data_IF_720120066297
#
_entry.id   IF_720120066297
#
_cell.length_a   1.000
_cell.length_b   1.000
_cell.length_c   1.000
_cell.angle_alpha   90.00
_cell.angle_beta   90.00
_cell.angle_gamma   90.00
#
_symmetry.space_group_name_H-M   'P 1'
#
loop_
_entity.id
_entity.type
_entity.pdbx_description
1 polymer ?
#
# COMPACT_ATOMS: atom_id res chain seq x y z
N UNK A 1 37.65 16.46 0.14
CA UNK A 1 37.51 14.94 0.47
C UNK A 1 36.05 15.33 0.19
N UNK A 2 35.78 15.52 -0.71
CA UNK A 2 34.47 16.32 -1.70
C UNK A 2 33.48 14.96 -2.32
N UNK A 3 34.18 14.05 -2.29
CA UNK A 3 33.43 13.12 -3.71
C UNK A 3 32.32 12.48 -3.29
N UNK A 4 31.76 12.94 -1.77
CA UNK A 4 30.63 11.53 -1.26
C UNK A 4 29.14 12.71 -1.42
N UNK A 5 29.59 14.01 -1.34
CA UNK A 5 28.26 14.83 -0.96
C UNK A 5 27.96 15.49 -2.91
N UNK A 6 28.80 14.88 -3.98
CA UNK A 6 28.93 14.79 -4.88
C UNK A 6 27.83 14.11 -5.94
N UNK A 7 27.28 12.55 -4.80
CA UNK A 7 26.10 11.93 -5.58
C UNK A 7 24.63 12.63 -5.50
N UNK A 8 23.84 12.01 -6.86
CA UNK A 8 22.67 12.67 -6.39
C UNK A 8 22.25 11.63 -6.93
N UNK A 9 20.73 11.55 -5.84
CA UNK A 9 20.01 10.85 -5.97
C UNK A 9 19.61 9.78 -6.97
N UNK A 10 19.51 10.18 -8.44
CA UNK A 10 19.86 9.65 -9.21
C UNK A 10 20.86 8.70 -9.64
N UNK A 11 22.03 8.89 -9.79
CA UNK A 11 22.95 7.73 -9.69
C UNK A 11 23.16 6.69 -8.63
N UNK A 12 22.30 6.38 -7.76
CA UNK A 12 21.65 5.65 -6.88
C UNK A 12 20.79 4.59 -7.79
N UNK A 13 20.15 5.41 -8.59
CA UNK A 13 18.97 4.19 -9.42
C UNK A 13 19.50 3.50 -10.33
N UNK A 14 19.56 2.20 -9.97
CA UNK A 14 19.75 0.85 -10.99
C UNK A 14 19.14 0.82 -12.11
N UNK A 15 17.65 1.61 -12.37
CA UNK A 15 16.91 1.51 -13.50
C UNK A 15 16.12 2.68 -14.17
N UNK A 16 15.93 2.72 -14.95
CA UNK A 16 15.09 4.06 -15.76
C UNK A 16 13.68 4.08 -16.02
N UNK A 17 12.94 5.22 -15.57
CA UNK A 17 11.90 5.11 -15.70
C UNK A 17 10.84 4.23 -16.71
N UNK A 18 11.21 4.19 -18.06
CA UNK A 18 10.73 2.84 -18.53
C UNK A 18 10.93 1.82 -18.18
N UNK A 19 11.77 1.44 -17.56
CA UNK A 19 12.05 -0.18 -17.22
C UNK A 19 11.30 -0.42 -15.79
N UNK A 20 11.04 0.88 -14.75
CA UNK A 20 10.15 0.94 -13.75
C UNK A 20 8.79 0.57 -14.43
N UNK A 21 8.33 1.71 -15.63
CA UNK A 21 7.04 1.74 -15.54
C UNK A 21 6.83 -0.14 -16.16
N UNK A 22 7.46 -0.57 -17.03
CA UNK A 22 7.12 -1.82 -17.41
C UNK A 22 7.01 -2.96 -16.67
N UNK A 23 7.59 -2.69 -15.53
CA UNK A 23 7.39 -3.98 -14.23
C UNK A 23 5.93 -3.49 -13.68
N UNK A 24 4.86 -3.05 -13.93
CA UNK A 24 3.54 -2.81 -13.47
C UNK A 24 2.95 -3.48 -14.67
N UNK A 25 3.58 -3.37 -15.85
CA UNK A 25 2.43 -3.89 -17.02
C UNK A 25 2.96 -5.32 -16.61
N UNK A 26 4.39 -5.85 -16.66
CA UNK A 26 4.11 -7.49 -16.07
C UNK A 26 3.37 -7.81 -14.77
N UNK A 27 3.44 -7.10 -14.02
CA UNK A 27 2.72 -7.83 -12.95
C UNK A 27 1.19 -7.36 -13.33
N UNK A 28 0.51 -6.83 -13.81
CA UNK A 28 -0.57 -6.88 -13.95
C UNK A 28 -1.28 -7.99 -15.47
N UNK A 29 -0.41 -8.10 -16.10
CA UNK A 29 -0.65 -9.17 -17.27
C UNK A 29 -0.67 -10.83 -16.53
N UNK A 30 0.56 -10.78 -15.78
CA UNK A 30 0.24 -12.19 -14.82
C UNK A 30 -0.64 -12.29 -13.70
N UNK A 31 -1.31 -11.39 -13.65
CA UNK A 31 -2.66 -11.28 -12.82
C UNK A 31 -3.94 -11.79 -13.75
N UNK A 32 -3.47 -11.36 -14.95
CA UNK A 32 -4.89 -11.37 -15.94
C UNK A 32 -5.67 -12.40 -15.87
N UNK A 33 -6.58 -13.10 -16.03
CA UNK A 33 -7.88 -12.47 -15.73
C UNK A 33 -8.40 -11.88 -14.26
N UNK A 34 -7.51 -12.39 -13.39
CA UNK A 34 -7.53 -12.37 -12.19
C UNK A 34 -7.78 -10.99 -11.38
N UNK A 35 -7.88 -9.76 -12.33
CA UNK A 35 -7.92 -8.45 -11.33
C UNK A 35 -9.98 -8.91 -11.50
N UNK A 36 -10.88 -9.10 -11.70
CA UNK A 36 -12.10 -8.80 -11.22
C UNK A 36 -12.19 -9.96 -9.95
N UNK A 37 -11.42 -10.56 -9.73
CA UNK A 37 -11.81 -11.44 -8.54
C UNK A 37 -10.67 -10.76 -7.19
N UNK A 38 -9.45 -9.69 -7.75
CA UNK A 38 -9.09 -9.05 -6.67
C UNK A 38 -10.06 -7.71 -6.07
N UNK A 39 -10.74 -7.13 -7.37
CA UNK A 39 -11.56 -6.12 -7.48
C UNK A 39 -13.08 -6.35 -6.19
N UNK A 40 -12.92 -7.53 -6.35
CA UNK A 40 -14.00 -8.45 -5.31
C UNK A 40 -13.61 -8.41 -4.30
N UNK A 41 -12.59 -8.88 -3.85
CA UNK A 41 -11.89 -9.19 -2.62
C UNK A 41 -11.44 -7.52 -2.00
N UNK A 42 -10.93 -6.85 -2.40
CA UNK A 42 -11.10 -5.44 -1.79
C UNK A 42 -12.17 -4.79 -1.52
N UNK A 43 -13.64 -4.86 -2.68
CA UNK A 43 -14.69 -4.39 -2.15
C UNK A 43 -15.33 -5.22 -1.00
N UNK A 44 -15.16 -6.86 -0.91
CA UNK A 44 -15.46 -7.33 -0.07
C UNK A 44 -14.48 -6.77 1.78
N UNK A 45 -13.13 -6.79 1.49
CA UNK A 45 -12.87 -6.45 2.69
C UNK A 45 -13.10 -5.39 3.11
N UNK A 46 -13.58 -4.28 2.41
CA UNK A 46 -14.01 -2.75 2.76
C UNK A 46 -15.48 -2.93 3.67
N UNK A 47 -16.24 -3.70 2.64
CA UNK A 47 -17.54 -4.27 3.45
C UNK A 47 -17.73 -5.08 4.70
N UNK A 48 -16.91 -5.80 4.78
CA UNK A 48 -16.35 -6.60 5.97
C UNK A 48 -15.87 -5.60 7.51
N UNK A 49 -14.82 -4.64 6.53
CA UNK A 49 -14.19 -3.81 7.70
C UNK A 49 -15.11 -2.44 8.56
N UNK A 50 -16.44 -2.29 7.50
CA UNK A 50 -17.64 -1.82 8.10
C UNK A 50 -18.54 -2.47 8.60
N UNK A 51 -18.56 -3.61 8.46
CA UNK A 51 -20.05 -4.42 9.08
C UNK A 51 -19.50 -4.48 10.60
N UNK A 52 -20.93 -5.10 11.42
CA UNK A 52 -21.23 -4.99 12.48
C UNK A 52 -20.41 -5.95 13.57
N UNK A 53 -19.94 -6.94 12.90
CA UNK A 53 -19.78 -8.19 13.22
C UNK A 53 -18.18 -8.46 13.27
N UNK A 54 -17.69 -8.87 14.81
CA UNK A 54 -16.22 -8.75 15.24
C UNK A 54 -15.39 -9.70 14.14
N UNK A 55 -16.23 -10.93 13.47
CA UNK A 55 -15.78 -12.11 12.62
C UNK A 55 -15.18 -11.38 11.45
N UNK A 56 -15.81 -10.25 11.24
CA UNK A 56 -15.78 -9.87 9.12
C UNK A 56 -14.55 -8.91 9.76
N UNK A 57 -14.67 -8.39 10.80
CA UNK A 57 -13.66 -7.43 11.36
C UNK A 57 -12.24 -8.22 10.98
N UNK A 58 -12.12 -9.16 11.43
CA UNK A 58 -10.91 -10.34 11.57
C UNK A 58 -10.90 -10.52 10.16
N UNK A 59 -11.56 -11.08 9.34
CA UNK A 59 -11.35 -11.04 8.01
C UNK A 59 -11.00 -10.07 6.83
N UNK A 60 -11.21 -9.26 7.43
CA UNK A 60 -11.15 -7.70 6.59
C UNK A 60 -9.82 -7.27 6.81
N UNK A 61 -9.05 -8.08 8.49
CA UNK A 61 -7.86 -7.33 8.48
C UNK A 61 -7.15 -8.85 7.96
N UNK A 62 -7.76 -9.82 7.55
CA UNK A 62 -6.41 -10.96 6.80
C UNK A 62 -6.64 -10.79 5.57
N UNK A 63 -7.85 -10.14 4.91
CA UNK A 63 -7.68 -9.64 3.30
C UNK A 63 -6.61 -8.62 2.79
N UNK A 64 -6.37 -7.53 4.35
CA UNK A 64 -5.56 -6.76 4.11
C UNK A 64 -4.10 -7.19 4.02
N UNK A 65 -3.95 -7.46 5.40
CA UNK A 65 -2.39 -8.53 5.54
C UNK A 65 -2.04 -8.85 4.36
N UNK A 66 -2.79 -10.33 3.55
CA UNK A 66 -2.91 -10.96 2.40
C UNK A 66 -2.28 -10.19 1.07
N UNK A 67 -3.21 -9.22 1.04
CA UNK A 67 -2.90 -7.86 0.19
C UNK A 67 -1.00 -7.24 0.55
N UNK A 68 -1.10 -7.29 1.50
CA UNK A 68 0.76 -6.76 1.95
C UNK A 68 1.60 -7.89 1.63
N UNK A 69 1.00 -9.07 1.95
CA UNK A 69 2.29 -10.24 1.54
C UNK A 69 2.08 -10.57 -0.31
N UNK A 70 0.91 -10.20 -0.58
CA UNK A 70 0.97 -11.11 -2.10
C UNK A 70 2.37 -9.22 -2.44
N UNK A 71 2.00 -8.26 -2.06
CA UNK A 71 2.87 -7.19 -2.63
C UNK A 71 4.53 -7.10 -2.28
N UNK A 72 4.41 -8.06 -1.22
CA UNK A 72 6.01 -8.56 -0.28
C UNK A 72 6.51 -9.58 -1.56
N UNK A 73 6.00 -10.73 -2.10
CA UNK A 73 6.07 -11.48 -2.80
C UNK A 73 6.15 -11.42 -4.21
N UNK A 74 4.69 -10.64 -4.83
CA UNK A 74 5.01 -10.81 -6.38
C UNK A 74 5.08 -9.33 -7.06
N UNK A 75 5.35 -7.84 -6.21
CA UNK A 75 6.25 -6.64 -6.66
C UNK A 75 7.52 -6.46 -6.69
N UNK A 76 7.81 -7.14 -4.89
CA UNK A 76 9.15 -6.90 -4.94
C UNK A 76 10.24 -7.81 -5.66
N UNK A 77 9.35 -9.02 -5.93
CA UNK A 77 9.94 -10.49 -6.34
C UNK A 77 10.36 -9.74 -8.05
N UNK A 78 9.86 -8.84 -8.79
CA UNK A 78 10.13 -8.61 -9.86
C UNK A 78 10.87 -7.10 -9.73
N UNK A 79 10.25 -6.31 -8.78
CA UNK A 79 11.21 -5.53 -8.10
C UNK A 79 13.01 -5.45 -8.05
N UNK A 80 12.91 -6.51 -7.36
CA UNK A 80 14.63 -7.44 -7.37
C UNK A 80 15.44 -7.96 -8.35
N UNK A 81 14.53 -7.79 -9.70
CA UNK A 81 15.56 -7.70 -10.55
C UNK A 81 15.99 -6.57 -11.19
N UNK A 82 15.74 -5.60 -10.98
CA UNK A 82 16.13 -3.96 -11.29
C UNK A 82 16.81 -3.13 -10.03
N UNK A 83 16.50 -3.48 -9.03
CA UNK A 83 16.79 -2.65 -7.74
C UNK A 83 17.49 -3.61 -6.55
N UNK A 84 18.61 -3.43 -6.10
CA UNK A 84 19.36 -4.44 -5.39
C UNK A 84 18.40 -4.22 -4.02
N UNK A 85 18.38 -2.99 -3.92
CA UNK A 85 17.52 -2.83 -2.05
C UNK A 85 15.91 -3.35 -1.71
N UNK A 86 15.42 -3.98 -3.34
CA UNK A 86 13.73 -4.76 -3.33
C UNK A 86 13.59 -5.60 -2.09
N UNK A 87 14.47 -6.66 -1.87
CA UNK A 87 14.30 -7.34 -0.81
C UNK A 87 13.97 -6.92 0.63
N UNK A 88 14.90 -5.90 0.82
CA UNK A 88 14.42 -5.10 2.15
C UNK A 88 13.45 -4.38 2.22
N UNK A 89 12.36 -3.34 1.04
CA UNK A 89 11.54 -3.28 0.84
C UNK A 89 10.64 -4.36 1.33
N UNK A 90 10.86 -5.47 0.76
CA UNK A 90 9.92 -6.58 0.60
C UNK A 90 9.64 -6.75 2.30
N UNK A 91 10.67 -6.87 3.02
CA UNK A 91 10.60 -7.08 4.51
C UNK A 91 9.71 -6.17 5.15
N UNK A 92 10.07 -4.99 4.85
CA UNK A 92 8.96 -4.04 5.29
C UNK A 92 7.49 -4.37 5.01
N UNK A 93 7.24 -4.55 3.93
CA UNK A 93 5.92 -5.33 3.38
C UNK A 93 5.26 -6.40 4.16
N UNK A 94 6.58 -7.63 4.62
CA UNK A 94 6.05 -8.55 5.24
C UNK A 94 5.79 -8.41 6.84
N UNK A 95 6.58 -7.36 7.23
CA UNK A 95 6.49 -6.97 8.71
C UNK A 95 4.72 -6.70 8.89
N UNK A 96 4.85 -5.37 7.95
CA UNK A 96 2.96 -5.33 8.15
C UNK A 96 2.12 -5.93 7.50
N UNK A 97 2.13 -7.14 6.98
CA UNK A 97 1.11 -8.12 6.83
C UNK A 97 1.30 -8.85 8.08
N UNK A 98 2.55 -8.97 8.39
CA UNK A 98 2.57 -9.80 10.23
C UNK A 98 1.69 -9.09 11.20
N UNK A 99 1.67 -8.12 11.42
CA UNK A 99 1.22 -6.47 12.49
C UNK A 99 -0.32 -7.18 12.00
N UNK A 100 -0.78 -7.12 10.40
CA UNK A 100 -2.50 -7.07 10.23
C UNK A 100 -2.64 -8.16 10.58
N UNK A 101 -1.71 -9.82 10.39
CA UNK A 101 -2.39 -10.80 10.85
C UNK A 101 -2.83 -10.68 12.19
N UNK A 102 -1.68 -9.83 13.19
CA UNK A 102 -2.00 -9.89 14.84
C UNK A 102 -3.06 -9.40 15.20
N UNK A 103 -3.79 -8.20 14.12
CA UNK A 103 -4.94 -7.47 14.00
C UNK A 103 -5.91 -8.28 14.01
N UNK A 104 -5.49 -8.43 12.67
CA UNK A 104 -6.87 -10.11 12.26
C UNK A 104 -6.64 -11.65 13.80
N UNK A 105 -5.67 -11.69 13.73
CA UNK A 105 -5.88 -12.83 15.19
C UNK A 105 -4.55 -12.53 15.99
N UNK A 106 -4.88 -12.76 17.13
CA UNK A 106 -6.08 -12.96 18.25
C UNK A 106 -6.67 -11.40 18.57
N UNK A 107 -6.37 -10.29 17.66
CA UNK A 107 -6.82 -9.08 17.62
C UNK A 107 -8.38 -8.83 17.40
N UNK A 108 -9.00 -7.42 17.47
CA UNK A 108 -10.44 -6.94 17.49
C UNK A 108 -10.36 -6.43 15.61
N UNK A 109 -9.44 -7.12 14.98
CA UNK A 109 -9.65 -6.97 13.39
C UNK A 109 -9.51 -5.54 13.18
N UNK A 110 -9.85 -5.56 11.56
CA UNK A 110 -9.73 -4.22 11.23
C UNK A 110 -11.06 -3.48 11.12
N UNK A 111 -12.03 -2.91 12.13
CA UNK A 111 -13.03 -1.87 12.58
C UNK A 111 -13.21 -0.80 12.25
N UNK A 112 -13.99 -0.40 11.57
CA UNK A 112 -13.99 0.97 11.00
C UNK A 112 -14.81 1.61 11.98
N UNK A 113 -14.68 2.80 12.24
CA UNK A 113 -15.49 3.63 13.11
C UNK A 113 -16.49 4.61 12.67
N UNK A 114 -17.65 4.61 13.04
CA UNK A 114 -18.65 5.39 12.29
C UNK A 114 -18.13 7.27 12.82
N UNK A 115 -18.07 8.12 11.75
CA UNK A 115 -17.88 9.61 12.02
C UNK A 115 -18.01 9.91 13.60
N UNK A 116 -17.17 10.23 14.14
CA UNK A 116 -17.38 10.96 15.52
C UNK A 116 -16.65 12.64 15.55
N UNK A 117 -17.22 13.14 16.22
CA UNK A 117 -16.57 14.59 16.01
C UNK A 117 -15.14 14.40 17.13
N UNK A 118 -14.29 15.15 16.59
CA UNK A 118 -13.72 15.91 15.09
C UNK A 118 -13.64 15.37 13.98
N UNK A 119 -14.34 15.47 13.14
CA UNK A 119 -14.78 14.33 12.09
C UNK A 119 -13.22 14.86 11.05
N UNK A 120 -12.09 15.46 11.17
CA UNK A 120 -11.14 15.77 10.66
C UNK A 120 -10.25 14.50 9.93
N UNK A 121 -10.20 13.33 11.28
CA UNK A 121 -9.43 11.98 10.96
C UNK A 121 -9.96 11.40 10.47
N UNK A 122 -11.50 11.04 10.40
CA UNK A 122 -12.56 10.14 9.64
C UNK A 122 -12.54 10.95 8.07
N UNK A 123 -12.59 11.82 7.45
CA UNK A 123 -12.49 12.86 6.48
C UNK A 123 -11.05 12.22 5.51
N UNK A 124 -10.49 12.62 6.10
CA UNK A 124 -8.94 12.56 5.84
C UNK A 124 -8.79 10.69 5.68
N UNK A 125 -8.80 9.97 6.70
CA UNK A 125 -9.09 8.61 6.09
C UNK A 125 -9.63 7.99 4.83
N UNK A 126 -10.98 8.49 4.77
CA UNK A 126 -11.77 8.10 4.16
C UNK A 126 -11.04 9.02 2.36
N UNK A 127 -10.80 10.08 2.56
CA UNK A 127 -9.89 10.82 1.23
C UNK A 127 -8.75 10.15 0.81
N UNK A 128 -7.84 9.41 1.79
CA UNK A 128 -6.99 8.36 1.36
C UNK A 128 -7.41 7.73 1.13
N UNK A 129 -8.22 6.47 1.76
CA UNK A 129 -8.57 5.15 1.38
C UNK A 129 -8.98 5.34 -0.44
N UNK A 130 -10.10 6.36 -0.47
CA UNK A 130 -10.51 6.53 -1.89
C UNK A 130 -9.79 7.16 -2.87
N UNK A 131 -8.66 7.73 -2.35
CA UNK A 131 -7.45 7.59 -3.68
C UNK A 131 -6.79 6.93 -3.50
N UNK A 132 -6.57 6.02 -2.68
CA UNK A 132 -5.83 4.67 -3.32
C UNK A 132 -6.40 3.72 -4.10
N UNK A 133 -7.96 3.60 -4.08
CA UNK A 133 -8.83 3.01 -5.02
C UNK A 133 -9.06 3.32 -6.19
N UNK A 134 -9.01 4.51 -6.32
CA UNK A 134 -9.95 5.52 -7.52
C UNK A 134 -8.61 6.07 -8.01
N UNK A 135 -8.40 7.16 -7.32
CA UNK A 135 -7.31 7.98 -7.99
C UNK A 135 -6.32 7.82 -8.18
N UNK A 136 -5.69 6.77 -7.76
CA UNK A 136 -4.07 6.29 -8.19
C UNK A 136 -4.05 5.49 -9.28
N UNK A 137 -4.98 4.86 -9.52
CA UNK A 137 -4.97 3.96 -10.98
C UNK A 137 -5.24 5.27 -12.06
N UNK A 138 -6.34 6.45 -11.85
CA UNK A 138 -7.21 7.28 -13.09
C UNK A 138 -6.00 8.32 -13.33
N UNK A 139 -4.91 8.43 -12.37
CA UNK A 139 -3.78 9.21 -12.20
C UNK A 139 -3.15 9.09 -13.34
N UNK A 140 -2.48 7.77 -13.36
CA UNK A 140 -1.86 6.88 -14.16
C UNK A 140 -2.25 6.96 -16.03
N UNK A 141 -3.49 6.64 -16.32
CA UNK A 141 -4.15 7.15 -17.18
C UNK A 141 -4.78 8.48 -17.60
N UNK A 142 -4.26 9.23 -16.66
CA UNK A 142 -4.61 10.91 -17.20
C UNK A 142 -3.23 11.51 -17.74
N UNK A 143 -1.99 10.77 -16.82
CA UNK A 143 -0.56 11.05 -17.47
C UNK A 143 -0.63 10.05 -19.09
N UNK A 144 -1.49 9.94 -19.29
CA UNK A 144 -1.49 9.39 -20.92
C UNK A 144 -0.35 7.96 -21.41
N UNK A 145 -0.13 7.18 -20.03
CA UNK A 145 0.46 6.12 -19.62
C UNK A 145 -0.61 4.58 -20.57
N UNK A 146 0.29 3.84 -21.00
CA UNK A 146 -0.26 2.09 -21.42
C UNK A 146 -1.68 2.05 -19.61
N UNK A 147 -2.80 1.58 -20.57
CA UNK A 147 -3.81 0.62 -19.25
C UNK A 147 -3.06 -0.44 -18.59
N UNK A 148 -2.60 -0.98 -19.10
CA UNK A 148 -1.77 -2.46 -19.16
C UNK A 148 -0.67 -1.73 -17.93
N UNK A 149 -0.43 -0.76 -17.56
CA UNK A 149 0.57 -0.59 -15.95
C UNK A 149 -0.24 0.14 -14.87
N UNK A 150 -1.66 0.42 -15.08
CA UNK A 150 -2.30 0.80 -14.22
C UNK A 150 -1.61 0.09 -12.52
N UNK A 151 -1.80 0.65 -11.81
CA UNK A 151 -1.30 0.65 -10.07
C UNK A 151 -2.64 0.58 -9.10
N UNK A 152 -2.85 -0.57 -9.15
CA UNK A 152 -3.96 -0.81 -8.21
C UNK A 152 -3.94 -1.69 -7.16
N UNK A 153 -4.45 -1.25 -5.59
CA UNK A 153 -4.87 -2.02 -4.37
C UNK A 153 -4.93 -3.29 -4.55
N UNK A 154 -4.33 -3.81 -3.59
CA UNK A 154 -3.84 -5.20 -3.38
C UNK A 154 -2.79 -5.49 -4.51
N UNK A 155 -2.11 -4.68 -5.27
CA UNK A 155 -1.20 -5.47 -6.42
C UNK A 155 -0.18 -4.00 -6.53
N UNK A 156 -0.44 -3.14 -6.35
CA UNK A 156 0.58 -2.07 -6.36
C UNK A 156 1.13 -1.61 -5.35
N UNK A 157 2.28 -1.41 -4.32
CA UNK A 157 2.26 -0.73 -3.58
C UNK A 157 1.98 -0.09 -2.89
N UNK A 158 2.22 1.02 -3.57
CA UNK A 158 1.54 2.45 -3.37
C UNK A 158 0.05 3.47 -3.01
N UNK A 159 -1.13 2.38 -3.77
CA UNK A 159 -2.31 2.17 -3.73
C UNK A 159 -2.59 1.06 -2.44
N UNK A 160 -1.97 0.34 -2.29
CA UNK A 160 -2.02 -0.13 -1.16
C UNK A 160 -2.07 0.43 0.20
N UNK A 161 -0.79 0.98 0.52
CA UNK A 161 0.08 1.53 1.57
C UNK A 161 -1.14 2.83 2.10
N UNK A 162 -1.29 3.57 0.63
CA UNK A 162 -2.38 4.68 0.55
C UNK A 162 -3.60 4.26 1.35
N UNK A 163 -4.15 3.22 0.50
CA UNK A 163 -5.15 3.01 1.08
C UNK A 163 -5.47 2.16 2.65
N UNK A 164 -4.37 1.30 3.18
CA UNK A 164 -4.25 0.75 4.52
C UNK A 164 -3.98 2.37 5.48
N UNK A 165 -3.03 3.49 4.94
CA UNK A 165 -3.32 4.34 5.38
C UNK A 165 -4.85 4.84 5.86
N UNK A 166 -5.35 5.39 5.33
CA UNK A 166 -7.05 5.82 4.87
C UNK A 166 -7.28 4.88 6.04
N UNK A 167 -7.65 3.64 6.01
CA UNK A 167 -8.46 2.48 6.82
C UNK A 167 -8.15 2.61 8.00
N UNK A 168 -6.73 2.57 8.27
CA UNK A 168 -6.09 2.66 9.82
C UNK A 168 -6.34 3.42 10.64
N UNK A 169 -6.62 5.26 9.57
CA UNK A 169 -6.74 6.25 10.03
C UNK A 169 -8.37 6.13 10.76
N UNK A 170 -9.45 5.61 9.75
CA UNK A 170 -10.33 5.34 10.28
C UNK A 170 -10.98 4.36 11.38
N UNK A 171 -9.89 3.12 11.38
CA UNK A 171 -10.28 2.51 12.48
C UNK A 171 -10.49 2.44 13.96
N UNK A 172 -11.21 1.72 14.45
CA UNK A 172 -11.21 1.74 16.14
C UNK A 172 -10.06 0.53 16.49
N UNK A 173 -9.40 1.40 17.41
CA UNK A 173 -8.21 0.41 17.82
C UNK A 173 -8.50 0.24 19.84
N UNK A 174 -8.17 -0.55 19.92
CA UNK A 174 -8.39 -0.17 22.19
C UNK A 174 -7.50 0.76 22.63
N UNK A 175 -8.54 1.29 23.46
CA UNK A 175 -8.13 2.30 24.05
C UNK A 175 -7.07 2.92 24.72
N UNK A 176 -6.10 1.51 25.44
CA UNK A 176 -4.83 1.59 26.46
C UNK A 176 -3.91 1.37 25.52
N UNK A 177 -3.91 1.14 23.96
CA UNK A 177 -3.06 1.06 23.34
C UNK A 177 -3.20 1.08 21.87
N UNK A 178 -3.70 2.07 21.34
CA UNK A 178 -4.30 1.88 20.14
C UNK A 178 -3.69 3.26 19.42
N UNK A 179 -2.72 4.24 20.69
CA UNK A 179 -1.82 5.19 19.71
C UNK A 179 -0.63 4.39 19.24
N UNK A 180 -0.08 3.77 20.16
CA UNK A 180 0.98 2.77 20.01
C UNK A 180 0.69 1.71 18.98
N UNK A 181 -0.24 1.38 18.97
CA UNK A 181 -1.05 -0.19 17.62
C UNK A 181 -0.86 0.89 16.61
N UNK A 182 -1.43 2.28 16.31
CA UNK A 182 -1.22 2.38 15.22
C UNK A 182 -0.46 3.27 14.74
N UNK A 183 0.30 4.10 15.49
CA UNK A 183 1.41 4.43 15.09
C UNK A 183 2.67 3.06 14.43
N UNK A 184 2.45 1.81 14.94
CA UNK A 184 3.21 0.77 14.44
C UNK A 184 2.56 0.51 13.33
N UNK A 185 1.62 0.54 13.36
CA UNK A 185 0.42 -0.06 11.73
C UNK A 185 0.87 1.28 10.92
N UNK A 186 1.12 2.31 11.08
CA UNK A 186 1.15 3.10 10.32
C UNK A 186 2.40 3.76 9.47
N UNK A 187 3.47 3.04 10.41
CA UNK A 187 4.82 3.34 10.53
C UNK A 187 5.07 2.74 8.72
N UNK A 188 5.02 1.29 8.91
CA UNK A 188 5.67 0.71 7.36
C UNK A 188 4.99 1.41 5.60
N UNK A 189 3.42 2.06 5.97
CA UNK A 189 3.15 2.47 4.57
C UNK A 189 3.50 3.98 4.52
N UNK A 190 4.03 4.72 5.85
CA UNK A 190 4.54 5.78 5.83
C UNK A 190 6.04 5.89 5.12
N UNK A 191 6.94 4.91 5.54
CA UNK A 191 7.95 4.77 5.24
C UNK A 191 8.16 4.33 3.66
N UNK A 192 7.23 3.69 3.38
CA UNK A 192 7.11 3.47 1.82
C UNK A 192 6.78 4.27 0.99
N UNK A 193 5.57 4.72 1.26
CA UNK A 193 5.28 6.20 0.24
C UNK A 193 6.18 7.09 0.39
N UNK A 194 7.18 7.46 1.77
CA UNK A 194 8.37 8.12 1.21
C UNK A 194 9.80 7.59 0.18
N UNK A 195 9.42 6.44 0.38
CA UNK A 195 10.87 5.77 -0.30
C UNK A 195 10.43 5.70 -1.66
N UNK A 196 8.95 5.58 -2.25
CA UNK A 196 8.20 5.79 -3.54
C UNK A 196 8.49 7.35 -4.21
N UNK A 197 7.97 8.39 -3.30
CA UNK A 197 7.85 9.78 -3.76
C UNK A 197 9.52 9.96 -3.72
N UNK A 198 10.46 9.73 -3.39
CA UNK A 198 12.09 9.72 -3.33
C UNK A 198 12.22 9.43 -4.62
N UNK A 199 11.90 7.56 -5.18
CA UNK A 199 12.04 7.28 -5.98
C UNK A 199 11.69 8.29 -7.22
N UNK A 200 9.95 8.93 -7.56
CA UNK A 200 9.76 8.74 -8.30
C UNK A 200 10.44 10.58 -8.71
N UNK A 201 10.75 11.05 -7.72
CA UNK A 201 11.49 12.84 -7.79
C UNK A 201 12.73 12.23 -8.30
N UNK A 202 13.61 11.24 -7.98
CA UNK A 202 14.75 11.16 -8.20
C UNK A 202 14.83 10.74 -10.34
N UNK A 203 13.34 10.05 -10.32
CA UNK A 203 13.50 9.54 -12.03
C UNK A 203 12.96 10.60 -12.91
N UNK A 204 12.13 11.62 -11.69
CA UNK A 204 11.82 13.24 -12.61
C UNK A 204 12.81 14.05 -12.56
N UNK A 205 14.41 14.00 -12.50
CA UNK A 205 15.34 14.57 -12.10
C UNK A 205 16.62 13.69 -12.93
N UNK A 206 16.38 13.15 -13.16
CA UNK A 206 17.47 12.57 -14.16
C UNK A 206 17.18 12.96 -16.08
#
# INVERSE_FOLDING_TARGET
MDTWLSYRPTDLLMFSPGSYARLFERLNEAIWPGHWLLAGLVLAMLSLAASRHEAAHRVAAALLAAAWGWVAWRFFGLYAEINLAAPWFAGLFVIQAAALLLLAWPGPGLALEPPAPPRTRHWLGLGLALWGLLLHPFAWLVAGRAPAGTELVAIAPDPTAITTIGLLLMARLPRRRGVLLRGLLLTPPAIWLAISALTWWALLSA
#
